data_IF_590179402297
#
_entry.id   IF_590179402297
#
_cell.length_a   1.000
_cell.length_b   1.000
_cell.length_c   1.000
_cell.angle_alpha   90.00
_cell.angle_beta   90.00
_cell.angle_gamma   90.00
#
_symmetry.space_group_name_H-M   'P 1'
#
loop_
_entity.id
_entity.type
_entity.pdbx_description
1 polymer ?
2 water ?
#
# COMPACT_ATOMS: atom_id res chain seq x y z
N UNK A 2 -4.30 1.57 28.07
CA UNK A 2 -3.51 0.66 28.96
C UNK A 2 -2.27 0.13 28.21
N UNK A 3 -1.24 0.96 28.09
CA UNK A 3 -0.02 0.56 27.40
C UNK A 3 -0.39 0.04 26.01
N UNK A 4 -0.61 0.97 25.09
CA UNK A 4 -0.99 0.65 23.72
C UNK A 4 0.10 -0.09 22.94
N UNK A 5 -0.27 -1.19 22.30
CA UNK A 5 0.69 -1.95 21.50
C UNK A 5 0.36 -1.81 20.01
N UNK A 6 1.39 -1.76 19.18
CA UNK A 6 1.20 -1.64 17.74
C UNK A 6 1.66 -2.89 17.01
N UNK A 7 0.85 -3.33 16.05
CA UNK A 7 1.16 -4.52 15.30
C UNK A 7 1.02 -4.29 13.80
N UNK A 8 2.07 -4.59 13.07
CA UNK A 8 2.07 -4.47 11.62
C UNK A 8 1.69 -5.83 11.07
N UNK A 9 0.66 -5.87 10.25
CA UNK A 9 0.22 -7.12 9.68
C UNK A 9 0.37 -7.07 8.18
N UNK A 10 0.74 -8.19 7.58
CA UNK A 10 0.86 -8.23 6.15
C UNK A 10 0.33 -9.57 5.68
N UNK A 11 -0.52 -9.55 4.67
CA UNK A 11 -1.10 -10.79 4.16
C UNK A 11 -1.13 -10.81 2.64
N UNK A 12 -1.14 -12.01 2.08
CA UNK A 12 -1.19 -12.22 0.64
C UNK A 12 -1.85 -13.56 0.38
N UNK A 13 -3.03 -13.52 -0.21
CA UNK A 13 -3.75 -14.74 -0.51
C UNK A 13 -4.48 -14.62 -1.83
N UNK A 14 -5.10 -15.71 -2.28
CA UNK A 14 -5.84 -15.65 -3.54
C UNK A 14 -7.04 -14.76 -3.36
N UNK A 15 -7.17 -13.75 -4.20
CA UNK A 15 -8.28 -12.83 -4.07
C UNK A 15 -9.64 -13.51 -4.25
N UNK A 16 -10.42 -13.47 -3.17
CA UNK A 16 -11.76 -14.05 -3.14
C UNK A 16 -12.64 -13.02 -2.44
N UNK A 17 -13.97 -13.20 -2.49
CA UNK A 17 -14.85 -12.22 -1.83
C UNK A 17 -14.89 -12.34 -0.31
N UNK A 18 -15.00 -11.19 0.35
CA UNK A 18 -15.04 -11.16 1.80
C UNK A 18 -13.73 -11.51 2.49
N UNK A 19 -12.70 -11.83 1.72
CA UNK A 19 -11.43 -12.17 2.32
C UNK A 19 -10.93 -10.99 3.16
N UNK A 20 -11.10 -9.77 2.67
CA UNK A 20 -10.68 -8.58 3.42
C UNK A 20 -11.59 -8.41 4.65
N UNK A 21 -12.88 -8.68 4.47
CA UNK A 21 -13.86 -8.59 5.56
C UNK A 21 -13.41 -9.43 6.75
N UNK A 22 -12.93 -10.63 6.48
CA UNK A 22 -12.46 -11.54 7.51
C UNK A 22 -11.43 -10.87 8.41
N UNK A 23 -10.39 -10.35 7.77
CA UNK A 23 -9.31 -9.69 8.48
C UNK A 23 -9.80 -8.57 9.37
N UNK A 24 -10.59 -7.67 8.79
CA UNK A 24 -11.14 -6.54 9.51
C UNK A 24 -12.05 -7.00 10.64
N UNK A 25 -12.72 -8.12 10.44
CA UNK A 25 -13.63 -8.64 11.46
C UNK A 25 -12.83 -9.19 12.62
N UNK A 26 -11.85 -10.03 12.31
CA UNK A 26 -11.02 -10.64 13.33
C UNK A 26 -10.33 -9.59 14.19
N UNK A 27 -9.76 -8.57 13.55
CA UNK A 27 -9.06 -7.52 14.28
C UNK A 27 -9.96 -6.66 15.15
N UNK A 28 -11.09 -6.22 14.60
CA UNK A 28 -12.04 -5.39 15.34
C UNK A 28 -12.74 -6.14 16.49
N UNK A 29 -13.05 -7.41 16.27
CA UNK A 29 -13.70 -8.20 17.33
C UNK A 29 -12.72 -8.49 18.45
N UNK A 30 -11.42 -8.40 18.16
CA UNK A 30 -10.41 -8.64 19.18
C UNK A 30 -10.21 -7.35 19.99
N UNK A 31 -11.03 -6.34 19.66
CA UNK A 31 -10.97 -5.07 20.36
C UNK A 31 -9.86 -4.14 19.92
N UNK A 32 -9.28 -4.41 18.75
CA UNK A 32 -8.20 -3.56 18.26
C UNK A 32 -8.67 -2.48 17.28
N UNK A 33 -7.83 -1.48 17.12
CA UNK A 33 -8.10 -0.38 16.21
C UNK A 33 -7.24 -0.55 14.97
N UNK A 34 -7.79 -0.18 13.82
CA UNK A 34 -7.04 -0.26 12.57
C UNK A 34 -6.68 1.20 12.29
N UNK A 35 -5.41 1.54 12.52
CA UNK A 35 -4.92 2.90 12.32
C UNK A 35 -4.73 3.27 10.85
N UNK A 36 -4.31 2.30 10.05
CA UNK A 36 -4.09 2.56 8.64
C UNK A 36 -3.85 1.21 7.97
N UNK A 37 -3.83 1.20 6.65
CA UNK A 37 -3.62 -0.03 5.92
C UNK A 37 -3.48 0.27 4.43
N UNK A 38 -3.00 -0.69 3.67
CA UNK A 38 -2.86 -0.54 2.23
C UNK A 38 -3.42 -1.82 1.66
N UNK A 39 -4.33 -1.67 0.72
CA UNK A 39 -4.95 -2.82 0.11
C UNK A 39 -4.75 -2.73 -1.39
N UNK A 40 -4.46 -3.86 -2.00
CA UNK A 40 -4.25 -3.86 -3.43
C UNK A 40 -4.53 -5.24 -3.97
N UNK A 41 -4.95 -5.29 -5.23
CA UNK A 41 -5.22 -6.56 -5.87
C UNK A 41 -4.13 -6.67 -6.95
N UNK A 42 -3.09 -7.44 -6.68
CA UNK A 42 -2.00 -7.62 -7.62
C UNK A 42 -2.11 -8.96 -8.31
N UNK A 43 -2.12 -8.93 -9.64
CA UNK A 43 -2.26 -10.17 -10.38
C UNK A 43 -3.60 -10.77 -10.06
N UNK A 44 -3.61 -11.79 -9.20
CA UNK A 44 -4.86 -12.43 -8.82
C UNK A 44 -4.88 -12.64 -7.30
N UNK A 45 -4.02 -11.91 -6.60
CA UNK A 45 -3.90 -12.02 -5.14
C UNK A 45 -4.43 -10.80 -4.39
N UNK A 46 -5.01 -11.07 -3.23
CA UNK A 46 -5.47 -10.02 -2.33
C UNK A 46 -4.17 -9.65 -1.60
N UNK A 47 -3.90 -8.35 -1.46
CA UNK A 47 -2.68 -7.91 -0.79
C UNK A 47 -2.93 -6.90 0.32
N UNK A 48 -2.38 -7.16 1.51
CA UNK A 48 -2.63 -6.26 2.63
C UNK A 48 -1.47 -5.82 3.54
N UNK A 49 -1.43 -4.53 3.82
CA UNK A 49 -0.47 -3.97 4.74
C UNK A 49 -1.41 -3.31 5.74
N UNK A 50 -1.22 -3.58 7.03
CA UNK A 50 -2.10 -3.02 8.03
C UNK A 50 -1.38 -2.78 9.34
N UNK A 51 -1.66 -1.64 9.94
CA UNK A 51 -1.09 -1.27 11.22
C UNK A 51 -2.25 -1.12 12.19
N UNK A 52 -2.30 -2.00 13.19
CA UNK A 52 -3.35 -2.00 14.19
C UNK A 52 -2.70 -1.71 15.53
N UNK A 53 -3.52 -1.48 16.55
CA UNK A 53 -3.03 -1.19 17.89
C UNK A 53 -4.13 -1.59 18.86
N UNK A 54 -3.74 -1.86 20.10
CA UNK A 54 -4.70 -2.24 21.10
C UNK A 54 -3.95 -2.55 22.36
N UNK A 55 -4.64 -3.07 23.37
CA UNK A 55 -3.96 -3.41 24.61
C UNK A 55 -3.12 -4.66 24.35
N UNK A 56 -2.17 -4.97 25.24
CA UNK A 56 -1.36 -6.18 25.02
C UNK A 56 -2.21 -7.44 24.92
N UNK A 57 -3.28 -7.49 25.71
CA UNK A 57 -4.15 -8.65 25.65
C UNK A 57 -4.80 -8.81 24.28
N UNK A 58 -5.31 -7.72 23.72
CA UNK A 58 -5.96 -7.76 22.42
C UNK A 58 -4.99 -8.01 21.27
N UNK A 59 -3.84 -7.34 21.31
CA UNK A 59 -2.84 -7.53 20.28
C UNK A 59 -2.39 -8.99 20.33
N UNK A 60 -2.17 -9.51 21.55
CA UNK A 60 -1.74 -10.90 21.68
C UNK A 60 -2.81 -11.80 21.12
N UNK A 61 -4.07 -11.42 21.33
CA UNK A 61 -5.18 -12.21 20.83
C UNK A 61 -5.13 -12.28 19.32
N UNK A 62 -4.93 -11.12 18.68
CA UNK A 62 -4.85 -11.07 17.23
C UNK A 62 -3.63 -11.85 16.75
N UNK A 63 -2.49 -11.62 17.40
CA UNK A 63 -1.28 -12.35 17.01
C UNK A 63 -1.55 -13.85 17.06
N UNK A 64 -2.38 -14.25 18.03
CA UNK A 64 -2.72 -15.66 18.19
C UNK A 64 -3.67 -16.23 17.16
N UNK A 65 -4.74 -15.50 16.86
CA UNK A 65 -5.76 -15.99 15.95
C UNK A 65 -5.67 -15.61 14.48
N UNK A 66 -4.83 -14.63 14.14
CA UNK A 66 -4.69 -14.24 12.74
C UNK A 66 -4.11 -15.36 11.90
N UNK A 67 -2.99 -15.96 12.32
CA UNK A 67 -2.41 -17.06 11.54
C UNK A 67 -3.43 -18.13 11.22
N UNK A 68 -4.24 -18.48 12.22
CA UNK A 68 -5.29 -19.49 12.09
C UNK A 68 -6.28 -19.10 10.98
N UNK A 69 -6.74 -17.84 11.00
CA UNK A 69 -7.66 -17.36 9.98
C UNK A 69 -7.03 -17.60 8.64
N UNK A 70 -5.74 -17.27 8.54
CA UNK A 70 -5.02 -17.46 7.30
C UNK A 70 -5.03 -18.90 6.86
N UNK A 71 -4.76 -19.81 7.79
CA UNK A 71 -4.74 -21.23 7.50
C UNK A 71 -6.10 -21.63 6.91
N UNK A 72 -7.15 -20.95 7.35
CA UNK A 72 -8.51 -21.20 6.88
C UNK A 72 -8.71 -20.78 5.41
N UNK A 73 -8.36 -19.53 5.11
CA UNK A 73 -8.53 -18.96 3.75
C UNK A 73 -7.30 -19.05 2.84
N UNK A 74 -6.37 -19.93 3.16
CA UNK A 74 -5.16 -20.10 2.36
C UNK A 74 -4.44 -18.77 2.23
N UNK A 75 -4.53 -17.99 3.30
CA UNK A 75 -3.92 -16.67 3.37
C UNK A 75 -2.61 -16.72 4.16
N UNK A 76 -1.48 -16.38 3.54
CA UNK A 76 -0.23 -16.38 4.28
C UNK A 76 0.04 -15.01 4.89
N UNK A 77 0.21 -14.96 6.20
CA UNK A 77 0.44 -13.69 6.87
C UNK A 77 1.77 -13.60 7.62
N UNK A 78 2.15 -12.38 7.93
CA UNK A 78 3.39 -12.06 8.62
C UNK A 78 3.09 -10.91 9.59
N UNK A 79 3.63 -10.98 10.81
CA UNK A 79 3.37 -9.93 11.79
C UNK A 79 4.62 -9.50 12.52
N UNK A 80 4.58 -8.27 13.04
CA UNK A 80 5.69 -7.70 13.78
C UNK A 80 5.21 -6.49 14.58
N UNK A 81 5.58 -6.44 15.85
CA UNK A 81 5.20 -5.33 16.72
C UNK A 81 6.12 -4.14 16.46
N UNK A 82 5.62 -2.94 16.72
CA UNK A 82 6.41 -1.75 16.49
C UNK A 82 6.02 -0.66 17.48
N UNK A 83 6.71 0.48 17.41
CA UNK A 83 6.43 1.59 18.33
C UNK A 83 5.37 2.54 17.78
N UNK A 84 4.70 3.29 18.67
CA UNK A 84 3.66 4.25 18.32
C UNK A 84 3.89 4.91 16.99
N UNK A 85 2.77 5.15 16.30
CA UNK A 85 2.73 5.76 14.98
C UNK A 85 2.67 7.29 15.00
N UNK A 86 3.72 7.92 14.50
CA UNK A 86 3.83 9.39 14.42
C UNK A 86 3.15 9.84 13.12
N UNK A 87 1.83 9.59 13.04
CA UNK A 87 1.02 9.92 11.87
C UNK A 87 1.32 11.26 11.20
N UNK A 88 2.09 11.21 10.12
CA UNK A 88 2.49 12.41 9.37
C UNK A 88 1.46 12.89 8.35
N UNK A 89 1.38 14.21 8.19
CA UNK A 89 0.46 14.82 7.22
C UNK A 89 1.35 15.47 6.17
N UNK A 90 0.95 15.32 4.90
CA UNK A 90 1.73 15.87 3.80
C UNK A 90 0.99 16.92 2.99
N UNK A 91 1.63 18.07 2.82
CA UNK A 91 1.02 19.18 2.09
C UNK A 91 0.88 18.93 0.58
N UNK A 92 1.81 18.17 0.00
CA UNK A 92 1.79 17.89 -1.43
C UNK A 92 2.07 16.45 -1.79
N UNK A 93 1.54 16.05 -2.94
CA UNK A 93 1.79 14.72 -3.47
C UNK A 93 2.54 15.02 -4.76
N UNK A 94 3.68 14.39 -4.97
CA UNK A 94 4.44 14.64 -6.17
C UNK A 94 4.46 13.42 -7.05
N UNK A 95 3.89 13.54 -8.24
CA UNK A 95 3.92 12.41 -9.15
C UNK A 95 5.11 12.61 -10.06
N UNK A 96 5.96 11.60 -10.08
CA UNK A 96 7.18 11.60 -10.85
C UNK A 96 7.08 10.61 -12.02
N UNK A 97 7.57 11.03 -13.19
CA UNK A 97 7.55 10.17 -14.34
C UNK A 97 8.88 10.30 -15.09
N UNK A 98 9.53 9.16 -15.27
CA UNK A 98 10.83 9.09 -15.91
C UNK A 98 10.78 8.12 -17.11
N UNK A 99 11.23 8.58 -18.26
CA UNK A 99 11.26 7.75 -19.47
C UNK A 99 12.69 7.68 -20.00
N UNK A 100 13.21 6.46 -20.13
CA UNK A 100 14.58 6.27 -20.62
C UNK A 100 14.65 5.08 -21.57
N UNK A 101 15.77 4.96 -22.28
CA UNK A 101 15.96 3.84 -23.22
C UNK A 101 17.00 2.89 -22.66
N UNK A 102 17.05 2.82 -21.33
CA UNK A 102 17.98 1.94 -20.63
C UNK A 102 17.39 1.56 -19.28
N UNK A 103 17.62 0.31 -18.88
CA UNK A 103 17.12 -0.20 -17.61
C UNK A 103 18.20 -0.07 -16.54
N UNK A 104 19.41 -0.51 -16.89
CA UNK A 104 20.58 -0.51 -16.03
C UNK A 104 20.69 0.49 -14.88
N UNK A 105 20.50 -0.02 -13.66
CA UNK A 105 20.59 0.75 -12.43
C UNK A 105 19.97 2.13 -12.38
N UNK A 106 18.89 2.33 -13.13
CA UNK A 106 18.22 3.62 -13.18
C UNK A 106 17.31 3.78 -11.97
N UNK A 107 16.58 2.72 -11.63
CA UNK A 107 15.66 2.78 -10.50
C UNK A 107 16.30 3.21 -9.17
N UNK A 108 17.34 2.52 -8.72
CA UNK A 108 17.97 2.90 -7.46
C UNK A 108 18.29 4.39 -7.42
N UNK A 109 18.64 4.97 -8.56
CA UNK A 109 18.98 6.39 -8.61
C UNK A 109 17.87 7.28 -8.09
N UNK A 110 16.66 7.01 -8.53
CA UNK A 110 15.54 7.83 -8.13
C UNK A 110 15.03 7.55 -6.71
N UNK A 111 15.11 6.31 -6.26
CA UNK A 111 14.67 6.02 -4.90
C UNK A 111 15.69 6.68 -3.97
N UNK A 112 16.97 6.54 -4.30
CA UNK A 112 18.00 7.18 -3.49
C UNK A 112 17.75 8.70 -3.47
N UNK A 113 17.49 9.27 -4.65
CA UNK A 113 17.22 10.70 -4.75
C UNK A 113 16.20 11.17 -3.71
N UNK A 114 15.12 10.40 -3.54
CA UNK A 114 14.09 10.78 -2.57
C UNK A 114 14.39 10.37 -1.14
N UNK A 115 15.03 9.22 -0.95
CA UNK A 115 15.40 8.78 0.39
C UNK A 115 16.37 9.80 0.98
N UNK A 116 17.40 10.13 0.20
CA UNK A 116 18.39 11.09 0.66
C UNK A 116 17.75 12.37 1.15
N UNK A 117 16.74 12.85 0.43
CA UNK A 117 16.03 14.07 0.79
C UNK A 117 14.88 13.86 1.74
N UNK A 118 14.81 12.67 2.34
CA UNK A 118 13.72 12.35 3.29
C UNK A 118 12.32 12.60 2.72
N UNK A 119 12.12 12.25 1.46
CA UNK A 119 10.82 12.41 0.83
C UNK A 119 10.33 10.99 0.61
N UNK A 120 9.25 10.64 1.31
CA UNK A 120 8.71 9.30 1.21
C UNK A 120 7.91 8.95 -0.02
N UNK A 121 8.07 7.70 -0.46
CA UNK A 121 7.37 7.18 -1.62
C UNK A 121 6.18 6.32 -1.20
N UNK A 122 5.06 6.49 -1.90
CA UNK A 122 3.85 5.74 -1.60
C UNK A 122 3.65 4.60 -2.59
N UNK A 123 4.16 4.77 -3.81
CA UNK A 123 4.02 3.78 -4.86
C UNK A 123 5.15 3.92 -5.87
N UNK A 124 5.50 2.80 -6.50
CA UNK A 124 6.59 2.75 -7.46
C UNK A 124 6.41 1.66 -8.49
N UNK A 125 6.62 2.02 -9.76
CA UNK A 125 6.56 1.09 -10.86
C UNK A 125 7.78 1.44 -11.69
N UNK A 126 8.54 0.41 -12.08
CA UNK A 126 9.74 0.57 -12.88
C UNK A 126 9.76 -0.63 -13.81
N UNK A 127 9.32 -0.41 -15.05
CA UNK A 127 9.21 -1.48 -16.01
C UNK A 127 9.55 -1.07 -17.44
N UNK A 128 9.86 -2.07 -18.28
CA UNK A 128 10.15 -1.81 -19.69
C UNK A 128 8.80 -1.85 -20.38
N UNK A 129 8.65 -1.02 -21.40
CA UNK A 129 7.40 -0.97 -22.15
C UNK A 129 7.66 -1.25 -23.63
N UNK A 130 6.72 -1.96 -24.26
CA UNK A 130 6.84 -2.30 -25.68
C UNK A 130 5.61 -1.82 -26.48
N UNK A 139 11.21 -0.81 -25.83
CA UNK A 139 12.61 -0.60 -25.49
C UNK A 139 12.78 0.61 -24.58
N UNK A 140 11.74 1.06 -23.90
CA UNK A 140 11.83 2.21 -22.99
C UNK A 140 11.47 1.80 -21.57
N UNK A 141 12.35 2.10 -20.64
CA UNK A 141 12.11 1.77 -19.24
C UNK A 141 11.48 2.97 -18.55
N UNK A 142 10.23 2.82 -18.10
CA UNK A 142 9.55 3.92 -17.43
C UNK A 142 9.45 3.72 -15.91
N UNK A 143 9.53 4.83 -15.20
CA UNK A 143 9.49 4.85 -13.75
C UNK A 143 8.41 5.79 -13.31
N UNK A 144 7.45 5.29 -12.54
CA UNK A 144 6.39 6.15 -12.04
C UNK A 144 6.48 6.15 -10.52
N UNK A 145 6.58 7.33 -9.93
CA UNK A 145 6.68 7.39 -8.50
C UNK A 145 5.74 8.41 -7.95
N UNK A 146 5.07 8.04 -6.87
CA UNK A 146 4.17 8.94 -6.20
C UNK A 146 4.83 9.14 -4.84
N UNK A 147 5.30 10.35 -4.56
CA UNK A 147 5.98 10.63 -3.30
C UNK A 147 5.27 11.71 -2.51
N UNK A 148 5.56 11.78 -1.23
CA UNK A 148 4.95 12.78 -0.39
C UNK A 148 5.96 13.84 0.06
N UNK A 149 5.54 15.09 0.00
CA UNK A 149 6.38 16.20 0.37
C UNK A 149 5.62 17.14 1.29
N UNK A 150 6.10 17.27 2.52
CA UNK A 150 5.45 18.17 3.47
C UNK A 150 5.74 19.61 3.09
N UNK A 151 5.08 20.54 3.76
CA UNK A 151 5.21 21.96 3.47
C UNK A 151 6.57 22.61 3.74
N UNK A 152 7.47 21.93 4.45
CA UNK A 152 8.78 22.51 4.72
C UNK A 152 9.75 22.31 3.59
N UNK A 153 9.24 21.75 2.49
CA UNK A 153 10.05 21.48 1.33
C UNK A 153 10.20 22.68 0.40
N UNK A 154 11.43 22.95 -0.03
CA UNK A 154 11.68 24.05 -0.95
C UNK A 154 11.46 23.44 -2.35
N UNK A 155 10.27 23.64 -2.89
CA UNK A 155 9.89 23.10 -4.20
C UNK A 155 10.80 23.53 -5.34
N UNK A 156 11.36 24.73 -5.25
CA UNK A 156 12.26 25.23 -6.30
C UNK A 156 13.54 24.39 -6.33
N UNK A 157 14.10 24.13 -5.15
CA UNK A 157 15.32 23.34 -5.06
C UNK A 157 15.05 21.91 -5.52
N UNK A 158 13.95 21.35 -5.03
CA UNK A 158 13.56 20.00 -5.39
C UNK A 158 13.48 19.88 -6.90
N UNK A 159 12.85 20.85 -7.55
CA UNK A 159 12.72 20.84 -9.00
C UNK A 159 14.08 20.91 -9.68
N UNK A 160 14.92 21.83 -9.21
CA UNK A 160 16.24 21.98 -9.78
C UNK A 160 17.08 20.72 -9.63
N UNK A 161 17.15 20.19 -8.41
CA UNK A 161 17.98 19.01 -8.20
C UNK A 161 17.47 17.83 -9.00
N UNK A 162 16.15 17.71 -9.10
CA UNK A 162 15.55 16.62 -9.84
C UNK A 162 15.89 16.76 -11.33
N UNK A 163 15.86 17.98 -11.83
CA UNK A 163 16.19 18.22 -13.23
C UNK A 163 17.67 17.94 -13.47
N UNK A 164 18.50 18.19 -12.47
CA UNK A 164 19.95 17.93 -12.60
C UNK A 164 20.16 16.42 -12.59
N UNK A 165 19.29 15.70 -11.89
CA UNK A 165 19.41 14.25 -11.84
C UNK A 165 19.17 13.72 -13.25
N UNK A 166 18.01 14.07 -13.81
CA UNK A 166 17.63 13.64 -15.15
C UNK A 166 18.66 14.02 -16.18
N UNK A 167 19.21 15.22 -16.04
CA UNK A 167 20.23 15.68 -16.98
C UNK A 167 21.48 14.83 -16.85
N UNK A 168 21.87 14.50 -15.63
CA UNK A 168 23.08 13.70 -15.44
C UNK A 168 22.91 12.28 -15.97
N UNK A 169 21.69 11.74 -15.85
CA UNK A 169 21.40 10.38 -16.32
C UNK A 169 20.93 10.41 -17.75
N UNK A 170 20.66 11.62 -18.24
CA UNK A 170 20.19 11.82 -19.59
C UNK A 170 18.93 11.03 -19.85
N UNK A 171 17.92 11.25 -19.01
CA UNK A 171 16.62 10.60 -19.14
C UNK A 171 15.65 11.74 -19.09
N UNK A 172 14.38 11.49 -19.41
CA UNK A 172 13.36 12.55 -19.40
C UNK A 172 12.47 12.41 -18.17
N UNK A 173 12.49 13.41 -17.30
CA UNK A 173 11.70 13.34 -16.08
C UNK A 173 10.79 14.51 -15.85
N UNK A 174 9.76 14.31 -15.04
CA UNK A 174 8.85 15.39 -14.73
C UNK A 174 8.30 15.20 -13.32
N UNK A 175 7.77 16.28 -12.75
CA UNK A 175 7.20 16.25 -11.42
C UNK A 175 5.89 17.02 -11.47
N UNK A 176 4.85 16.43 -10.91
CA UNK A 176 3.55 17.08 -10.89
C UNK A 176 3.09 17.23 -9.44
N UNK A 177 3.05 18.47 -8.98
CA UNK A 177 2.66 18.82 -7.62
C UNK A 177 1.14 18.89 -7.47
N UNK A 178 0.63 17.94 -6.68
CA UNK A 178 -0.79 17.81 -6.42
C UNK A 178 -1.06 18.05 -4.93
N UNK A 179 -1.97 18.96 -4.65
CA UNK A 179 -2.32 19.29 -3.27
C UNK A 179 -3.29 18.24 -2.71
N UNK A 180 -3.10 17.86 -1.46
CA UNK A 180 -3.96 16.87 -0.84
C UNK A 180 -5.03 17.51 0.04
N UNK B 2 9.83 -14.28 -24.09
CA UNK B 2 9.83 -15.40 -23.11
C UNK B 2 8.52 -15.46 -22.35
N UNK B 3 8.42 -16.43 -21.45
CA UNK B 3 7.23 -16.60 -20.62
C UNK B 3 7.40 -15.69 -19.42
N UNK B 4 6.78 -14.52 -19.46
CA UNK B 4 6.88 -13.56 -18.36
C UNK B 4 6.08 -13.97 -17.13
N UNK B 5 6.79 -14.30 -16.05
CA UNK B 5 6.18 -14.72 -14.79
C UNK B 5 6.06 -13.60 -13.74
N UNK B 6 4.94 -13.58 -13.03
CA UNK B 6 4.68 -12.57 -12.02
C UNK B 6 4.84 -13.10 -10.61
N UNK B 7 5.32 -12.23 -9.72
CA UNK B 7 5.53 -12.59 -8.32
C UNK B 7 5.04 -11.45 -7.43
N UNK B 8 4.55 -11.81 -6.25
CA UNK B 8 4.07 -10.82 -5.30
C UNK B 8 4.99 -10.82 -4.10
N UNK B 9 5.46 -9.65 -3.72
CA UNK B 9 6.36 -9.54 -2.59
C UNK B 9 5.81 -8.71 -1.41
N UNK B 10 6.06 -9.20 -0.21
CA UNK B 10 5.65 -8.55 1.00
C UNK B 10 6.89 -8.43 1.88
N UNK B 11 7.10 -7.26 2.47
CA UNK B 11 8.27 -7.06 3.31
C UNK B 11 8.02 -6.09 4.47
N UNK B 12 8.59 -6.40 5.62
CA UNK B 12 8.46 -5.56 6.81
C UNK B 12 9.81 -5.52 7.48
N UNK B 13 10.31 -4.33 7.71
CA UNK B 13 11.60 -4.19 8.35
C UNK B 13 11.74 -2.85 9.03
N UNK B 14 12.61 -2.80 10.03
CA UNK B 14 12.84 -1.55 10.73
C UNK B 14 13.30 -0.54 9.68
N UNK B 15 12.51 0.51 9.53
CA UNK B 15 12.82 1.55 8.56
C UNK B 15 14.16 2.22 8.82
N UNK B 16 15.01 2.19 7.80
CA UNK B 16 16.33 2.78 7.84
C UNK B 16 16.58 3.40 6.46
N UNK B 17 17.41 4.45 6.40
CA UNK B 17 17.76 5.17 5.18
C UNK B 17 17.72 4.46 3.82
N UNK B 18 18.37 3.31 3.69
CA UNK B 18 18.37 2.65 2.39
C UNK B 18 17.69 1.29 2.23
N UNK B 19 16.83 0.93 3.16
CA UNK B 19 16.16 -0.36 3.08
C UNK B 19 15.41 -0.53 1.76
N UNK B 20 14.67 0.50 1.35
CA UNK B 20 13.91 0.46 0.10
C UNK B 20 14.80 0.49 -1.15
N UNK B 21 16.04 0.97 -1.00
CA UNK B 21 16.96 1.00 -2.13
C UNK B 21 17.32 -0.42 -2.53
N UNK B 22 17.84 -1.16 -1.56
CA UNK B 22 18.27 -2.54 -1.78
C UNK B 22 17.15 -3.40 -2.33
N UNK B 23 15.92 -3.18 -1.87
CA UNK B 23 14.81 -3.96 -2.35
C UNK B 23 14.57 -3.78 -3.84
N UNK B 24 14.41 -2.55 -4.28
CA UNK B 24 14.18 -2.32 -5.71
C UNK B 24 15.47 -2.61 -6.46
N UNK B 25 16.58 -2.49 -5.74
CA UNK B 25 17.90 -2.72 -6.31
C UNK B 25 18.04 -4.19 -6.67
N UNK B 26 17.73 -5.03 -5.70
CA UNK B 26 17.81 -6.47 -5.85
C UNK B 26 16.83 -6.93 -6.94
N UNK B 27 15.64 -6.36 -6.93
CA UNK B 27 14.61 -6.71 -7.90
C UNK B 27 14.92 -6.29 -9.33
N UNK B 28 15.26 -5.02 -9.52
CA UNK B 28 15.57 -4.52 -10.85
C UNK B 28 16.87 -5.14 -11.37
N UNK B 29 17.85 -5.28 -10.47
CA UNK B 29 19.15 -5.85 -10.83
C UNK B 29 19.04 -7.38 -11.05
N UNK B 30 17.84 -7.92 -10.91
CA UNK B 30 17.60 -9.34 -11.11
C UNK B 30 17.00 -9.57 -12.49
N UNK B 31 16.65 -8.48 -13.16
CA UNK B 31 16.08 -8.57 -14.50
C UNK B 31 14.57 -8.41 -14.52
N UNK B 32 13.97 -8.30 -13.34
CA UNK B 32 12.53 -8.16 -13.26
C UNK B 32 12.04 -6.72 -13.38
N UNK B 33 10.75 -6.59 -13.68
CA UNK B 33 10.12 -5.30 -13.81
C UNK B 33 9.24 -5.12 -12.59
N UNK B 34 9.07 -3.88 -12.17
CA UNK B 34 8.19 -3.60 -11.04
C UNK B 34 6.90 -3.06 -11.65
N UNK B 35 5.87 -3.89 -11.64
CA UNK B 35 4.56 -3.52 -12.19
C UNK B 35 3.91 -2.44 -11.35
N UNK B 36 3.93 -2.63 -10.04
CA UNK B 36 3.31 -1.70 -9.12
C UNK B 36 3.75 -2.02 -7.71
N UNK B 37 3.49 -1.11 -6.77
CA UNK B 37 3.89 -1.33 -5.39
C UNK B 37 3.20 -0.35 -4.47
N UNK B 38 3.31 -0.62 -3.17
CA UNK B 38 2.76 0.26 -2.15
C UNK B 38 3.79 0.30 -1.04
N UNK B 39 4.12 1.52 -0.65
CA UNK B 39 5.10 1.75 0.39
C UNK B 39 4.44 2.55 1.51
N UNK B 40 4.57 2.05 2.72
CA UNK B 40 3.98 2.73 3.85
C UNK B 40 4.93 2.65 5.03
N UNK B 41 4.98 3.72 5.81
CA UNK B 41 5.82 3.77 6.99
C UNK B 41 4.85 3.65 8.17
N UNK B 42 4.77 2.46 8.76
CA UNK B 42 3.89 2.22 9.89
C UNK B 42 4.73 2.05 11.15
N UNK B 43 4.48 2.90 12.14
CA UNK B 43 5.27 2.83 13.36
C UNK B 43 6.68 3.22 12.98
N UNK B 44 7.66 2.39 13.36
CA UNK B 44 9.05 2.67 13.01
C UNK B 44 9.40 1.72 11.86
N UNK B 45 8.38 1.04 11.33
CA UNK B 45 8.57 0.07 10.26
C UNK B 45 8.41 0.53 8.81
N UNK B 46 9.12 -0.18 7.93
CA UNK B 46 9.08 0.06 6.50
C UNK B 46 8.22 -1.10 5.98
N UNK B 47 7.08 -0.79 5.38
CA UNK B 47 6.21 -1.85 4.86
C UNK B 47 6.05 -1.69 3.36
N UNK B 48 6.17 -2.81 2.64
CA UNK B 48 6.09 -2.82 1.19
C UNK B 48 5.25 -3.95 0.54
N UNK B 49 4.38 -3.57 -0.39
CA UNK B 49 3.59 -4.53 -1.15
C UNK B 49 4.17 -4.36 -2.53
N UNK B 50 4.48 -5.46 -3.21
CA UNK B 50 5.06 -5.31 -4.54
C UNK B 50 4.74 -6.46 -5.48
N UNK B 51 4.61 -6.13 -6.76
CA UNK B 51 4.30 -7.09 -7.81
C UNK B 51 5.34 -6.94 -8.92
N UNK B 52 6.11 -7.99 -9.16
CA UNK B 52 7.14 -7.92 -10.17
C UNK B 52 6.90 -9.00 -11.21
N UNK B 53 7.56 -8.88 -12.34
CA UNK B 53 7.44 -9.86 -13.42
C UNK B 53 8.82 -10.05 -14.01
N UNK B 54 9.06 -11.22 -14.59
CA UNK B 54 10.34 -11.49 -15.21
C UNK B 54 10.32 -12.88 -15.80
N UNK B 55 11.46 -13.34 -16.28
CA UNK B 55 11.53 -14.67 -16.85
C UNK B 55 11.45 -15.64 -15.68
N UNK B 56 11.20 -16.93 -15.96
CA UNK B 56 11.13 -17.88 -14.85
C UNK B 56 12.50 -17.93 -14.18
N UNK B 57 13.53 -17.73 -14.98
CA UNK B 57 14.90 -17.73 -14.46
C UNK B 57 15.13 -16.55 -13.52
N UNK B 58 14.78 -15.34 -13.98
CA UNK B 58 14.96 -14.13 -13.20
C UNK B 58 14.12 -14.07 -11.92
N UNK B 59 12.89 -14.56 -12.00
CA UNK B 59 12.01 -14.59 -10.85
C UNK B 59 12.66 -15.47 -9.79
N UNK B 60 13.12 -16.65 -10.19
CA UNK B 60 13.77 -17.55 -9.25
C UNK B 60 14.93 -16.82 -8.60
N UNK B 61 15.67 -16.05 -9.41
CA UNK B 61 16.80 -15.29 -8.91
C UNK B 61 16.33 -14.38 -7.78
N UNK B 62 15.13 -13.82 -7.94
CA UNK B 62 14.55 -12.94 -6.94
C UNK B 62 14.03 -13.74 -5.76
N UNK B 63 13.44 -14.91 -6.05
CA UNK B 63 12.91 -15.76 -5.00
C UNK B 63 14.02 -16.30 -4.11
N UNK B 64 15.23 -16.39 -4.65
CA UNK B 64 16.34 -16.89 -3.86
C UNK B 64 17.04 -15.80 -3.09
N UNK B 65 17.53 -14.78 -3.80
CA UNK B 65 18.26 -13.68 -3.18
C UNK B 65 17.52 -12.81 -2.16
N UNK B 66 16.22 -12.59 -2.37
CA UNK B 66 15.42 -11.74 -1.48
C UNK B 66 15.45 -12.16 0.00
N UNK B 67 15.25 -13.44 0.29
CA UNK B 67 15.28 -13.82 1.71
C UNK B 67 16.60 -13.47 2.40
N UNK B 68 17.70 -13.57 1.66
CA UNK B 68 19.03 -13.27 2.23
C UNK B 68 19.11 -11.81 2.63
N UNK B 69 18.58 -10.94 1.78
CA UNK B 69 18.57 -9.51 2.05
C UNK B 69 17.86 -9.30 3.38
N UNK B 70 16.80 -10.09 3.58
CA UNK B 70 16.02 -10.00 4.81
C UNK B 70 16.70 -10.60 6.00
N UNK B 71 17.77 -11.34 5.76
CA UNK B 71 18.52 -11.96 6.84
C UNK B 71 19.48 -10.94 7.45
N UNK B 72 20.22 -10.25 6.59
CA UNK B 72 21.20 -9.27 7.02
C UNK B 72 20.67 -7.89 7.37
N UNK B 73 19.35 -7.75 7.37
CA UNK B 73 18.70 -6.48 7.69
C UNK B 73 17.51 -6.67 8.63
N UNK B 74 17.37 -7.86 9.18
CA UNK B 74 16.27 -8.15 10.09
C UNK B 74 14.93 -7.90 9.41
N UNK B 75 14.95 -7.93 8.08
CA UNK B 75 13.79 -7.71 7.25
C UNK B 75 12.97 -9.00 7.24
N UNK B 76 11.66 -8.90 7.04
CA UNK B 76 10.81 -10.09 6.99
C UNK B 76 10.17 -10.17 5.63
N UNK B 77 10.37 -11.27 4.91
CA UNK B 77 9.79 -11.38 3.58
C UNK B 77 8.71 -12.45 3.41
N UNK B 78 7.96 -12.32 2.34
CA UNK B 78 6.87 -13.22 2.02
C UNK B 78 6.64 -13.05 0.53
N UNK B 79 6.66 -14.14 -0.22
CA UNK B 79 6.43 -14.06 -1.67
C UNK B 79 5.39 -15.07 -2.14
N UNK B 80 4.90 -14.89 -3.36
CA UNK B 80 3.91 -15.79 -3.93
C UNK B 80 3.71 -15.53 -5.41
N UNK B 81 3.99 -16.55 -6.23
CA UNK B 81 3.80 -16.40 -7.65
C UNK B 81 2.29 -16.20 -7.86
N UNK B 82 1.93 -15.62 -9.00
CA UNK B 82 0.53 -15.36 -9.30
C UNK B 82 0.34 -15.11 -10.80
N UNK B 83 -0.90 -15.21 -11.27
CA UNK B 83 -1.23 -15.00 -12.68
C UNK B 83 -0.89 -13.57 -13.06
N UNK B 84 -0.83 -13.26 -14.37
CA UNK B 84 -0.51 -11.90 -14.76
C UNK B 84 -1.56 -10.94 -14.25
N UNK B 85 -1.16 -9.69 -14.13
CA UNK B 85 -1.98 -8.60 -13.62
C UNK B 85 -2.66 -7.80 -14.73
N UNK B 86 -3.99 -7.81 -14.76
CA UNK B 86 -4.70 -7.03 -15.77
C UNK B 86 -4.89 -5.63 -15.22
N UNK B 87 -4.20 -4.67 -15.83
CA UNK B 87 -4.25 -3.29 -15.40
C UNK B 87 -5.63 -2.64 -15.36
N UNK B 88 -6.06 -2.30 -14.14
CA UNK B 88 -7.35 -1.64 -13.95
C UNK B 88 -7.06 -0.16 -13.79
N UNK B 89 -7.19 0.61 -14.88
CA UNK B 89 -6.94 2.04 -14.83
C UNK B 89 -8.06 2.65 -14.01
N UNK B 90 -7.71 3.57 -13.11
CA UNK B 90 -8.73 4.20 -12.29
C UNK B 90 -8.85 5.70 -12.57
N UNK B 91 -10.08 6.15 -12.72
CA UNK B 91 -10.37 7.54 -13.02
C UNK B 91 -10.64 8.37 -11.78
N UNK B 92 -11.03 7.71 -10.70
CA UNK B 92 -11.31 8.46 -9.49
C UNK B 92 -10.91 7.70 -8.26
N UNK B 93 -10.79 8.46 -7.19
CA UNK B 93 -10.46 7.93 -5.89
C UNK B 93 -11.59 8.45 -5.04
N UNK B 94 -12.36 7.57 -4.44
CA UNK B 94 -13.42 8.03 -3.58
C UNK B 94 -12.89 7.86 -2.18
N UNK B 95 -13.04 8.89 -1.37
CA UNK B 95 -12.62 8.84 0.02
C UNK B 95 -13.89 8.86 0.84
N UNK B 96 -14.04 7.89 1.73
CA UNK B 96 -15.23 7.82 2.57
C UNK B 96 -14.85 8.03 4.03
N UNK B 97 -15.76 8.66 4.77
CA UNK B 97 -15.53 8.90 6.18
C UNK B 97 -16.81 8.66 6.94
N UNK B 98 -16.82 7.63 7.78
CA UNK B 98 -18.00 7.29 8.54
C UNK B 98 -17.75 7.45 10.02
N UNK B 99 -18.71 8.01 10.73
CA UNK B 99 -18.59 8.21 12.16
C UNK B 99 -19.82 7.63 12.87
N UNK B 100 -19.58 6.88 13.94
CA UNK B 100 -20.66 6.28 14.71
C UNK B 100 -20.30 6.25 16.19
N UNK B 101 -21.26 5.88 17.01
CA UNK B 101 -21.00 5.79 18.44
C UNK B 101 -20.85 4.30 18.78
N UNK B 102 -21.39 3.45 17.89
CA UNK B 102 -21.33 2.00 18.04
C UNK B 102 -20.36 1.47 17.00
N UNK B 103 -19.44 0.60 17.40
CA UNK B 103 -18.51 0.08 16.40
C UNK B 103 -18.88 -1.34 15.98
N UNK B 104 -19.81 -1.95 16.69
CA UNK B 104 -20.25 -3.32 16.43
C UNK B 104 -20.49 -3.71 14.96
N UNK B 105 -19.54 -4.46 14.40
CA UNK B 105 -19.64 -4.95 13.03
C UNK B 105 -19.91 -3.95 11.92
N UNK B 106 -19.63 -2.68 12.19
CA UNK B 106 -19.86 -1.59 11.27
C UNK B 106 -18.86 -1.49 10.10
N UNK B 107 -17.57 -1.63 10.39
CA UNK B 107 -16.56 -1.53 9.36
C UNK B 107 -16.78 -2.49 8.20
N UNK B 108 -17.04 -3.76 8.50
CA UNK B 108 -17.24 -4.76 7.44
C UNK B 108 -18.49 -4.50 6.60
N UNK B 109 -19.39 -3.65 7.11
CA UNK B 109 -20.61 -3.29 6.38
C UNK B 109 -20.17 -2.40 5.23
N UNK B 110 -19.21 -1.51 5.52
CA UNK B 110 -18.70 -0.59 4.53
C UNK B 110 -17.75 -1.21 3.54
N UNK B 111 -16.99 -2.22 3.95
CA UNK B 111 -16.10 -2.87 3.00
C UNK B 111 -17.01 -3.68 2.09
N UNK B 112 -18.05 -4.29 2.66
CA UNK B 112 -18.99 -5.07 1.87
C UNK B 112 -19.65 -4.16 0.82
N UNK B 113 -19.92 -2.91 1.21
CA UNK B 113 -20.53 -1.94 0.30
C UNK B 113 -19.72 -1.83 -0.98
N UNK B 114 -18.40 -1.83 -0.85
CA UNK B 114 -17.54 -1.73 -2.02
C UNK B 114 -17.37 -3.06 -2.73
N UNK B 115 -17.42 -4.15 -1.99
CA UNK B 115 -17.31 -5.45 -2.62
C UNK B 115 -18.54 -5.68 -3.49
N UNK B 116 -19.72 -5.43 -2.93
CA UNK B 116 -20.97 -5.63 -3.68
C UNK B 116 -20.93 -4.87 -5.01
N UNK B 117 -20.20 -3.76 -5.02
CA UNK B 117 -20.12 -2.97 -6.23
C UNK B 117 -18.83 -3.21 -7.01
N UNK B 118 -18.04 -4.19 -6.57
CA UNK B 118 -16.80 -4.56 -7.24
C UNK B 118 -15.78 -3.41 -7.30
N UNK B 119 -15.83 -2.53 -6.30
CA UNK B 119 -14.90 -1.41 -6.20
C UNK B 119 -13.79 -1.86 -5.24
N UNK B 120 -12.56 -1.80 -5.70
CA UNK B 120 -11.44 -2.22 -4.87
C UNK B 120 -10.98 -1.12 -3.95
N UNK B 121 -10.76 -1.42 -2.67
CA UNK B 121 -10.31 -0.38 -1.76
C UNK B 121 -8.80 -0.34 -1.82
N UNK B 122 -8.21 0.80 -1.45
CA UNK B 122 -6.77 0.97 -1.45
C UNK B 122 -6.27 1.21 -0.02
N UNK B 123 -7.14 1.73 0.83
CA UNK B 123 -6.74 1.97 2.22
C UNK B 123 -7.94 2.07 3.13
N UNK B 124 -7.75 1.67 4.37
CA UNK B 124 -8.81 1.67 5.34
C UNK B 124 -8.27 1.92 6.74
N UNK B 125 -9.12 2.46 7.59
CA UNK B 125 -8.79 2.73 8.99
C UNK B 125 -10.15 2.73 9.70
N UNK B 126 -10.21 2.02 10.83
CA UNK B 126 -11.42 1.93 11.64
C UNK B 126 -10.90 1.95 13.06
N UNK B 127 -11.27 2.98 13.82
CA UNK B 127 -10.75 3.10 15.17
C UNK B 127 -11.61 3.96 16.08
N UNK B 128 -11.42 3.76 17.37
CA UNK B 128 -12.12 4.54 18.39
C UNK B 128 -11.19 5.73 18.66
N UNK B 129 -11.74 6.94 18.72
CA UNK B 129 -10.92 8.13 18.97
C UNK B 129 -10.95 8.54 20.44
N UNK B 130 -9.88 9.23 20.87
CA UNK B 130 -9.66 9.74 22.24
C UNK B 130 -10.86 9.87 23.20
N UNK B 131 -11.45 11.08 23.26
CA UNK B 131 -12.58 11.37 24.12
C UNK B 131 -13.11 12.77 23.84
N UNK B 139 -15.46 8.51 22.74
CA UNK B 139 -16.39 7.38 22.69
C UNK B 139 -16.99 7.18 21.29
N UNK B 140 -16.37 7.78 20.27
CA UNK B 140 -16.85 7.63 18.91
C UNK B 140 -15.95 6.75 18.06
N UNK B 141 -16.53 6.10 17.05
CA UNK B 141 -15.79 5.22 16.16
C UNK B 141 -15.74 5.84 14.77
N UNK B 142 -14.54 6.00 14.21
CA UNK B 142 -14.39 6.59 12.87
C UNK B 142 -13.78 5.62 11.85
N UNK B 143 -14.43 5.51 10.69
CA UNK B 143 -13.95 4.64 9.61
C UNK B 143 -13.49 5.53 8.46
N UNK B 144 -12.35 5.20 7.87
CA UNK B 144 -11.83 5.96 6.73
C UNK B 144 -11.40 4.99 5.64
N UNK B 145 -12.02 5.10 4.48
CA UNK B 145 -11.72 4.20 3.38
C UNK B 145 -11.39 4.97 2.09
N UNK B 146 -10.43 4.48 1.34
CA UNK B 146 -10.06 5.08 0.06
C UNK B 146 -10.27 4.01 -0.99
N UNK B 147 -11.01 4.33 -2.04
CA UNK B 147 -11.27 3.35 -3.07
C UNK B 147 -11.16 3.97 -4.45
N UNK B 148 -10.83 3.14 -5.42
CA UNK B 148 -10.67 3.61 -6.78
C UNK B 148 -11.75 3.04 -7.68
N UNK B 149 -12.39 3.93 -8.44
CA UNK B 149 -13.42 3.53 -9.39
C UNK B 149 -12.99 3.96 -10.78
N UNK B 150 -13.38 3.19 -11.79
CA UNK B 150 -13.01 3.54 -13.14
C UNK B 150 -13.98 4.57 -13.73
N UNK B 151 -13.82 4.88 -15.01
CA UNK B 151 -14.68 5.85 -15.69
C UNK B 151 -16.11 5.35 -15.89
N UNK B 152 -16.27 4.03 -15.93
CA UNK B 152 -17.59 3.44 -16.12
C UNK B 152 -18.47 3.45 -14.89
N UNK B 153 -18.04 4.12 -13.84
CA UNK B 153 -18.80 4.19 -12.59
C UNK B 153 -19.59 5.49 -12.43
N UNK B 154 -20.88 5.32 -12.17
CA UNK B 154 -21.81 6.43 -11.97
C UNK B 154 -21.56 7.01 -10.56
N UNK B 155 -20.85 8.12 -10.51
CA UNK B 155 -20.49 8.76 -9.26
C UNK B 155 -21.67 9.28 -8.44
N UNK B 156 -22.63 9.92 -9.10
CA UNK B 156 -23.80 10.43 -8.39
C UNK B 156 -24.56 9.24 -7.80
N UNK B 157 -24.55 8.13 -8.52
CA UNK B 157 -25.23 6.93 -8.07
C UNK B 157 -24.49 6.24 -6.90
N UNK B 158 -23.16 6.25 -6.94
CA UNK B 158 -22.37 5.64 -5.88
C UNK B 158 -22.62 6.44 -4.61
N UNK B 159 -22.69 7.76 -4.76
CA UNK B 159 -22.91 8.63 -3.62
C UNK B 159 -24.28 8.45 -3.01
N UNK B 160 -25.28 8.20 -3.84
CA UNK B 160 -26.62 8.01 -3.33
C UNK B 160 -26.71 6.69 -2.57
N UNK B 161 -26.17 5.63 -3.15
CA UNK B 161 -26.19 4.34 -2.48
C UNK B 161 -25.43 4.39 -1.15
N UNK B 162 -24.34 5.17 -1.12
CA UNK B 162 -23.55 5.33 0.09
C UNK B 162 -24.33 6.08 1.16
N UNK B 163 -25.16 7.04 0.74
CA UNK B 163 -25.98 7.81 1.66
C UNK B 163 -27.11 6.94 2.22
N UNK B 164 -27.68 6.11 1.36
CA UNK B 164 -28.76 5.20 1.77
C UNK B 164 -28.23 4.25 2.84
N UNK B 165 -27.05 3.66 2.60
CA UNK B 165 -26.46 2.75 3.56
C UNK B 165 -26.32 3.50 4.89
N UNK B 166 -25.70 4.67 4.84
CA UNK B 166 -25.51 5.50 6.02
C UNK B 166 -26.85 5.79 6.71
N UNK B 167 -27.91 6.00 5.95
CA UNK B 167 -29.21 6.24 6.59
C UNK B 167 -29.64 4.95 7.26
N UNK B 168 -29.55 3.86 6.51
CA UNK B 168 -29.93 2.54 7.01
C UNK B 168 -29.22 2.14 8.29
N UNK B 169 -27.92 2.45 8.39
CA UNK B 169 -27.15 2.08 9.58
C UNK B 169 -27.09 3.21 10.60
N UNK B 170 -27.80 4.30 10.32
CA UNK B 170 -27.88 5.44 11.22
C UNK B 170 -26.53 6.02 11.65
N UNK B 171 -25.64 6.28 10.69
CA UNK B 171 -24.33 6.85 11.01
C UNK B 171 -24.07 8.05 10.11
N UNK B 172 -23.08 8.85 10.49
CA UNK B 172 -22.71 10.03 9.71
C UNK B 172 -21.60 9.67 8.74
N UNK B 173 -21.86 9.87 7.45
CA UNK B 173 -20.86 9.56 6.46
C UNK B 173 -20.81 10.59 5.36
N UNK B 174 -19.60 10.84 4.88
CA UNK B 174 -19.37 11.78 3.80
C UNK B 174 -18.61 11.05 2.71
N UNK B 175 -18.73 11.54 1.49
CA UNK B 175 -18.06 10.93 0.37
C UNK B 175 -17.29 12.02 -0.38
N UNK B 176 -16.16 11.66 -0.95
CA UNK B 176 -15.34 12.63 -1.65
C UNK B 176 -14.83 11.95 -2.92
N UNK B 177 -14.77 12.70 -4.02
CA UNK B 177 -14.26 12.18 -5.29
C UNK B 177 -13.04 12.98 -5.72
N UNK B 178 -12.01 12.28 -6.19
CA UNK B 178 -10.79 12.94 -6.66
C UNK B 178 -10.32 12.21 -7.92
N UNK B 179 -10.20 12.95 -9.02
CA UNK B 179 -9.75 12.36 -10.28
C UNK B 179 -8.23 12.59 -10.38
N UNK B 180 -7.56 11.79 -11.19
CA UNK B 180 -6.12 11.93 -11.36
C UNK B 180 -5.70 12.16 -12.81
#
# INVERSE_FOLDING_TARGET
MSLTQHLVITAVGTDRPGICNEVVRLVTQAGCNIIDSRIAMFGKEFTLLMLISGSPSNITRVETTLPLLGQQHDLITMMKRTSPHDHQTHAYTVEVYVESDDKLGLTEKFTQFFAQRQIGMASLSAQTISKDKLHSEQNQFHIAISARVDSGCNLMQLQEEFDALCTALDVQGSLNFIKNSQEGGSHHHHHH
MSLTQHLVITAVGTDRPGICNEVVRLVTQAGCNIIDSRIAMFGKEFTLLMLISGSPSNITRVETTLPLLGQQHDLITMMKRTSPHDHQTHAYTVEVYVESDDKLGLTEKFTQFFAQRQIGMASLSAQTISKDKLHSEQNQFHIAISARVDSGCNLMQLQEEFDALCTALDVQGSLNFIKNSQEGGSHHHHHH
#
